data_IF_507664774487
#
_entry.id   IF_507664774487
#
_cell.length_a   1.000
_cell.length_b   1.000
_cell.length_c   1.000
_cell.angle_alpha   90.00
_cell.angle_beta   90.00
_cell.angle_gamma   90.00
#
_symmetry.space_group_name_H-M   'P 1'
#
loop_
_entity.id
_entity.type
_entity.pdbx_description
1 polymer ?
#
# COMPACT_ATOMS: atom_id res chain seq x y z
N UNK A 1 -6.57 -47.66 -41.91
CA UNK A 1 -5.94 -46.70 -41.99
C UNK A 1 -6.88 -45.97 -42.94
N UNK A 2 -7.61 -45.19 -42.64
CA UNK A 2 -7.93 -44.02 -44.03
C UNK A 2 -7.59 -43.33 -44.21
N UNK A 3 -7.07 -42.89 -45.68
CA UNK A 3 -5.82 -42.27 -46.35
C UNK A 3 -6.95 -40.86 -47.12
N UNK A 4 -6.87 -39.71 -46.82
CA UNK A 4 -7.39 -38.43 -47.62
C UNK A 4 -7.43 -38.68 -48.86
N UNK A 5 -8.74 -38.73 -49.55
CA UNK A 5 -8.55 -38.68 -50.93
C UNK A 5 -9.32 -37.54 -51.65
N UNK A 6 -7.96 -36.23 -52.07
CA UNK A 6 -8.62 -34.91 -52.60
C UNK A 6 -9.50 -34.85 -53.98
N UNK A 7 -10.37 -34.43 -53.46
CA UNK A 7 -11.76 -34.08 -54.87
C UNK A 7 -10.68 -33.11 -55.82
N UNK A 8 -11.03 -33.65 -56.96
CA UNK A 8 -10.48 -32.93 -58.38
C UNK A 8 -11.22 -32.29 -58.18
N UNK A 9 -10.42 -30.46 -58.23
CA UNK A 9 -11.27 -29.62 -58.77
C UNK A 9 -10.97 -29.37 -60.17
N UNK A 10 -11.67 -29.75 -60.98
CA UNK A 10 -11.46 -29.24 -62.71
C UNK A 10 -11.59 -27.70 -62.60
N UNK A 11 -10.63 -26.62 -62.43
CA UNK A 11 -10.52 -25.48 -62.77
C UNK A 11 -10.13 -25.30 -64.33
N UNK A 12 -10.82 -24.83 -65.30
CA UNK A 12 -10.44 -24.68 -66.24
C UNK A 12 -10.24 -23.22 -66.19
N UNK A 13 -8.71 -23.01 -66.19
CA UNK A 13 -8.20 -21.53 -66.75
C UNK A 13 -8.05 -20.55 -66.82
N UNK A 14 -8.02 -19.44 -65.78
CA UNK A 14 -7.98 -18.10 -65.12
C UNK A 14 -7.77 -17.43 -67.07
N UNK A 15 -8.30 -17.11 -67.54
CA UNK A 15 -8.84 -15.94 -68.44
C UNK A 15 -9.69 -15.11 -68.52
N UNK A 16 -10.81 -14.89 -67.37
CA UNK A 16 -11.60 -13.11 -67.55
C UNK A 16 -11.52 -13.08 -66.32
N UNK A 17 -10.74 -12.26 -65.23
CA UNK A 17 -10.94 -11.54 -63.82
C UNK A 17 -12.44 -10.57 -64.48
N UNK A 18 -13.59 -10.93 -64.50
CA UNK A 18 -14.84 -9.92 -64.61
C UNK A 18 -14.78 -10.79 -62.71
N UNK A 19 -15.60 -10.08 -61.71
CA UNK A 19 -15.95 -10.63 -60.49
C UNK A 19 -17.44 -11.38 -60.73
N UNK A 20 -17.36 -12.54 -60.38
CA UNK A 20 -18.43 -13.53 -60.63
C UNK A 20 -19.31 -12.96 -59.47
N UNK A 21 -19.23 -11.76 -58.83
CA UNK A 21 -19.97 -11.59 -58.21
C UNK A 21 -21.80 -10.99 -58.80
N UNK A 22 -21.28 -11.23 -60.06
CA UNK A 22 -22.87 -10.64 -60.83
C UNK A 22 -23.77 -11.35 -60.93
N UNK A 23 -23.59 -13.13 -61.37
CA UNK A 23 -24.95 -13.80 -61.85
C UNK A 23 -25.01 -14.49 -60.91
N UNK A 24 -25.02 -13.73 -59.48
CA UNK A 24 -25.54 -14.47 -58.41
C UNK A 24 -26.95 -13.72 -58.34
N UNK A 25 -27.86 -14.47 -58.25
CA UNK A 25 -29.50 -13.68 -58.60
C UNK A 25 -29.62 -13.38 -56.90
N UNK A 26 -29.33 -13.72 -55.91
CA UNK A 26 -29.21 -13.93 -54.26
C UNK A 26 -28.47 -12.41 -53.91
N UNK A 27 -27.49 -11.67 -54.84
CA UNK A 27 -26.60 -10.60 -54.65
C UNK A 27 -27.16 -9.63 -54.15
N UNK A 28 -27.38 -9.44 -53.09
CA UNK A 28 -27.91 -7.68 -53.03
C UNK A 28 -26.29 -6.94 -52.71
N UNK A 29 -26.24 -6.01 -53.44
CA UNK A 29 -25.08 -5.14 -53.14
C UNK A 29 -25.51 -4.24 -51.85
N UNK A 30 -23.99 -4.10 -51.02
CA UNK A 30 -24.06 -3.70 -49.96
C UNK A 30 -24.89 -2.12 -49.52
N UNK A 31 -25.33 -1.52 -48.89
CA UNK A 31 -25.75 -0.11 -49.14
C UNK A 31 -24.69 0.52 -49.11
N UNK A 32 -23.96 1.87 -49.91
CA UNK A 32 -23.19 2.81 -50.43
C UNK A 32 -22.26 2.79 -48.70
N UNK A 33 -23.54 3.20 -47.71
CA UNK A 33 -22.87 3.64 -46.32
C UNK A 33 -22.17 2.45 -46.02
N UNK A 34 -22.33 1.30 -45.92
CA UNK A 34 -21.78 0.30 -45.40
C UNK A 34 -20.24 -0.06 -45.84
N UNK A 35 -20.44 -0.13 -47.18
CA UNK A 35 -18.87 0.27 -48.35
C UNK A 35 -18.08 1.28 -47.95
N UNK A 36 -18.73 2.33 -47.62
CA UNK A 36 -18.04 3.92 -47.39
C UNK A 36 -17.49 3.35 -45.43
N UNK A 37 -17.93 2.48 -44.84
CA UNK A 37 -17.55 1.72 -43.12
C UNK A 37 -16.33 1.34 -43.11
N UNK A 38 -16.43 0.15 -44.66
CA UNK A 38 -15.12 -0.72 -44.55
C UNK A 38 -13.77 0.12 -45.37
N UNK A 39 -14.20 0.70 -46.33
CA UNK A 39 -13.32 1.50 -46.99
C UNK A 39 -12.72 2.93 -45.74
N UNK A 40 -12.83 2.75 -44.60
CA UNK A 40 -12.76 3.92 -43.98
C UNK A 40 -10.53 4.20 -44.02
N UNK A 41 -9.80 5.07 -44.38
CA UNK A 41 -8.56 5.47 -43.83
C UNK A 41 -7.96 5.17 -42.64
N UNK A 42 -6.82 4.52 -42.49
CA UNK A 42 -6.29 4.28 -41.05
C UNK A 42 -6.24 5.07 -40.11
N UNK A 43 -5.88 5.22 -39.27
CA UNK A 43 -6.58 6.73 -38.23
C UNK A 43 -4.76 7.13 -38.53
N UNK A 44 -4.83 8.24 -38.33
CA UNK A 44 -3.83 9.16 -38.45
C UNK A 44 -2.66 8.96 -36.92
N UNK A 45 -1.22 8.51 -37.77
CA UNK A 45 -0.03 8.23 -36.68
C UNK A 45 0.20 9.00 -34.89
N UNK A 46 -0.70 9.96 -34.94
CA UNK A 46 -1.10 10.94 -33.96
C UNK A 46 -2.07 10.52 -33.40
N UNK A 47 -2.54 10.07 -33.87
CA UNK A 47 -4.05 9.64 -33.28
C UNK A 47 -3.75 8.05 -32.53
N UNK A 48 -2.79 7.24 -32.83
CA UNK A 48 -2.28 5.99 -32.50
C UNK A 48 -1.49 6.43 -31.00
N UNK A 49 -0.86 7.55 -30.92
CA UNK A 49 -0.13 7.69 -29.90
C UNK A 49 -0.64 8.72 -29.00
N UNK A 50 -1.62 9.40 -29.16
CA UNK A 50 -2.52 9.72 -28.42
C UNK A 50 -3.41 8.79 -27.51
N UNK A 51 -3.91 7.61 -28.17
CA UNK A 51 -4.61 7.02 -27.54
C UNK A 51 -3.72 6.08 -26.72
N UNK A 52 -2.50 5.73 -27.20
CA UNK A 52 -1.35 4.72 -25.96
C UNK A 52 -1.17 5.85 -25.24
N UNK A 53 -1.01 7.23 -24.83
CA UNK A 53 -0.34 7.94 -24.19
C UNK A 53 -1.69 7.90 -23.13
N UNK A 54 -2.55 8.34 -23.67
CA UNK A 54 -3.98 8.26 -22.87
C UNK A 54 -4.36 6.75 -21.67
N UNK A 55 -3.93 5.46 -22.57
CA UNK A 55 -3.67 4.30 -22.30
C UNK A 55 -2.88 4.14 -21.03
N UNK A 56 -1.80 3.95 -21.02
CA UNK A 56 -0.78 4.36 -20.67
C UNK A 56 -0.96 5.43 -19.45
N UNK A 57 -1.91 6.93 -19.06
CA UNK A 57 -1.80 7.81 -18.13
C UNK A 57 -2.94 7.27 -16.93
N UNK A 58 -3.90 6.23 -17.68
CA UNK A 58 -5.07 5.74 -17.12
C UNK A 58 -4.34 4.52 -16.06
N UNK A 59 -3.23 3.83 -16.99
CA UNK A 59 -2.79 2.45 -16.60
C UNK A 59 -1.92 3.04 -14.92
N UNK A 60 -0.95 4.51 -15.20
CA UNK A 60 -0.17 5.20 -14.32
C UNK A 60 -1.18 5.37 -12.88
N UNK A 61 -2.46 6.34 -13.56
CA UNK A 61 -3.19 6.88 -12.25
C UNK A 61 -4.00 5.94 -11.90
N UNK A 62 -4.63 4.67 -12.63
CA UNK A 62 -4.90 3.53 -11.59
C UNK A 62 -4.14 3.08 -10.69
N UNK A 63 -2.67 3.20 -11.24
CA UNK A 63 -1.63 2.61 -9.68
C UNK A 63 -1.28 3.74 -8.41
N UNK A 64 -1.10 4.67 -9.23
CA UNK A 64 -0.98 6.08 -8.10
C UNK A 64 -2.58 5.92 -7.31
N UNK A 65 -3.36 5.92 -7.51
CA UNK A 65 -4.80 5.87 -6.77
C UNK A 65 -5.06 4.29 -5.89
N UNK A 66 -4.42 3.33 -6.07
CA UNK A 66 -4.38 2.25 -6.01
C UNK A 66 -3.49 2.29 -4.65
N UNK A 67 -2.56 2.61 -5.01
CA UNK A 67 -1.12 2.78 -4.04
C UNK A 67 -1.58 3.45 -2.67
N UNK A 68 -2.19 4.93 -2.89
CA UNK A 68 -2.80 5.70 -2.24
C UNK A 68 -3.89 5.11 -1.34
N UNK A 69 -4.64 4.37 -1.90
CA UNK A 69 -6.23 4.14 -1.41
C UNK A 69 -5.49 2.33 -0.31
N UNK A 70 -4.71 2.02 -0.79
CA UNK A 70 -4.17 0.77 0.06
C UNK A 70 -3.39 1.39 1.56
N UNK A 71 -2.99 2.74 1.77
CA UNK A 71 -2.64 2.99 2.68
C UNK A 71 -3.96 3.33 3.80
N UNK A 72 -5.04 2.53 3.59
CA UNK A 72 -6.15 2.71 4.75
C UNK A 72 -5.68 1.67 5.68
N UNK A 73 -4.16 2.21 6.60
CA UNK A 73 -4.51 2.00 7.91
C UNK A 73 -5.28 0.14 8.07
N UNK A 74 -4.34 -0.65 7.92
CA UNK A 74 -5.04 -2.16 8.30
C UNK A 74 -5.82 -1.81 9.49
N UNK A 75 -6.44 -2.67 9.97
CA UNK A 75 -7.49 -2.20 11.29
C UNK A 75 -6.97 -2.13 12.68
N UNK A 76 -7.18 -0.96 13.65
CA UNK A 76 -6.60 -0.88 14.29
C UNK A 76 -6.77 -2.08 15.33
N UNK A 77 -5.71 -2.98 16.07
CA UNK A 77 -5.85 -4.00 17.11
C UNK A 77 -6.67 -3.27 18.42
N UNK A 78 -7.33 -3.44 18.38
CA UNK A 78 -7.71 -2.97 19.90
C UNK A 78 -8.01 -4.47 21.05
N UNK A 79 -6.82 -4.32 21.75
CA UNK A 79 -7.08 -5.75 22.81
C UNK A 79 -7.59 -5.47 24.14
N UNK A 80 -8.51 -6.20 24.50
CA UNK A 80 -9.26 -6.16 25.82
C UNK A 80 -9.17 -7.46 26.63
N UNK A 81 -8.87 -7.47 27.97
CA UNK A 81 -8.36 -8.05 28.95
C UNK A 81 -9.66 -8.88 29.19
N UNK A 82 -10.40 -10.08 29.49
CA UNK A 82 -11.49 -10.28 29.65
C UNK A 82 -11.57 -11.16 31.18
N UNK A 83 -10.36 -11.40 31.66
CA UNK A 83 -10.33 -11.73 33.12
C UNK A 83 -9.59 -11.30 33.91
N UNK A 84 -9.77 -10.95 35.17
CA UNK A 84 -9.24 -10.72 35.96
C UNK A 84 -8.50 -11.86 36.77
N UNK A 85 -6.95 -11.08 37.27
CA UNK A 85 -6.19 -12.15 37.67
C UNK A 85 -6.16 -13.11 38.95
N UNK A 86 -7.55 -13.10 38.77
CA UNK A 86 -8.24 -14.01 39.97
C UNK A 86 -8.27 -15.50 39.45
N UNK A 87 -8.81 -15.43 37.70
CA UNK A 87 -9.29 -16.55 37.52
C UNK A 87 -8.49 -17.22 36.36
N UNK A 88 -7.24 -17.54 36.36
CA UNK A 88 -6.25 -17.62 35.68
C UNK A 88 -6.57 -19.47 34.81
N UNK A 89 -7.08 -20.15 35.83
CA UNK A 89 -6.96 -21.75 35.82
C UNK A 89 -7.67 -22.41 35.39
N UNK A 90 -8.78 -22.07 34.25
CA UNK A 90 -9.79 -23.05 33.09
C UNK A 90 -8.79 -23.44 32.23
N UNK A 91 -9.01 -24.64 31.30
CA UNK A 91 -7.98 -25.08 30.50
C UNK A 91 -8.71 -24.38 29.56
N UNK A 92 -7.83 -23.99 28.78
CA UNK A 92 -8.51 -22.83 27.53
C UNK A 92 -8.93 -23.57 26.31
N UNK A 93 -10.36 -23.19 26.66
CA UNK A 93 -11.11 -23.77 25.35
C UNK A 93 -11.98 -22.75 24.93
N UNK A 94 -11.56 -21.34 24.44
CA UNK A 94 -13.06 -20.42 23.52
C UNK A 94 -12.13 -20.04 22.28
N UNK A 95 -12.78 -19.98 21.32
CA UNK A 95 -12.03 -19.42 20.13
C UNK A 95 -11.93 -18.37 19.89
N UNK A 96 -10.64 -17.80 19.00
CA UNK A 96 -10.95 -16.32 18.87
C UNK A 96 -11.69 -16.32 18.28
N UNK A 97 -12.43 -15.04 19.19
CA UNK A 97 -13.18 -14.20 18.73
C UNK A 97 -12.51 -13.14 17.98
N UNK A 98 -12.72 -12.47 16.81
CA UNK A 98 -12.45 -11.52 15.91
C UNK A 98 -13.76 -10.52 16.00
N UNK A 99 -14.09 -9.48 16.60
CA UNK A 99 -15.30 -8.86 16.15
C UNK A 99 -14.72 -7.48 15.14
N UNK A 100 -15.33 -7.58 14.23
CA UNK A 100 -15.42 -6.16 13.47
C UNK A 100 -16.78 -5.20 14.24
N UNK A 101 -15.52 -4.02 14.60
CA UNK A 101 -16.16 -2.59 15.01
C UNK A 101 -16.46 -1.62 14.13
N UNK A 102 -17.49 -0.90 14.20
CA UNK A 102 -17.59 -0.02 13.26
C UNK A 102 -16.65 1.01 12.87
N UNK A 103 -15.95 1.35 12.15
CA UNK A 103 -14.57 1.96 11.75
C UNK A 103 -13.23 1.31 11.39
N UNK A 104 -13.02 0.09 10.94
CA UNK A 104 -11.95 -0.48 10.42
C UNK A 104 -11.37 -0.79 12.11
N UNK A 105 -12.02 -1.42 13.02
CA UNK A 105 -11.30 -1.94 13.98
C UNK A 105 -11.77 -3.09 13.83
N UNK A 106 -10.78 -4.10 14.88
CA UNK A 106 -10.92 -5.55 15.26
C UNK A 106 -10.60 -6.08 16.49
N UNK A 107 -11.53 -6.17 17.43
CA UNK A 107 -11.35 -6.69 18.61
C UNK A 107 -11.04 -7.64 18.55
N UNK A 108 -9.64 -8.51 19.06
CA UNK A 108 -9.12 -9.06 19.58
C UNK A 108 -9.65 -10.15 21.00
N UNK A 109 -9.97 -10.94 21.01
CA UNK A 109 -10.39 -11.69 22.52
C UNK A 109 -9.37 -12.82 22.51
N UNK A 110 -8.59 -12.90 23.68
CA UNK A 110 -8.03 -14.26 23.69
C UNK A 110 -6.20 -14.09 23.76
N UNK A 111 -5.97 -13.43 22.85
CA UNK A 111 -4.91 -12.87 23.11
C UNK A 111 -4.10 -11.45 22.76
N UNK A 112 -3.34 -11.08 24.13
CA UNK A 112 -2.81 -9.65 24.27
C UNK A 112 -1.34 -10.22 23.50
N UNK A 113 -0.48 -8.89 22.44
CA UNK A 113 0.81 -9.26 22.37
C UNK A 113 1.24 -8.57 23.71
N UNK A 114 2.21 -9.38 24.46
CA UNK A 114 2.36 -9.58 26.04
C UNK A 114 1.39 -10.04 26.77
N UNK A 115 0.62 -11.50 26.33
CA UNK A 115 0.20 -12.29 27.42
C UNK A 115 0.94 -12.95 28.27
N UNK A 116 0.24 -13.28 29.41
CA UNK A 116 0.81 -13.77 30.49
C UNK A 116 2.36 -14.77 30.13
N UNK A 117 3.56 -14.54 30.72
CA UNK A 117 4.86 -15.46 31.11
C UNK A 117 5.84 -14.70 29.68
N UNK A 118 5.24 -13.37 29.19
CA UNK A 118 6.11 -12.78 27.97
C UNK A 118 6.90 -11.77 28.83
N UNK A 119 7.88 -11.80 28.84
CA UNK A 119 9.07 -10.20 29.14
C UNK A 119 8.76 -8.84 28.56
N UNK A 120 8.41 -7.73 29.35
CA UNK A 120 8.00 -6.35 28.07
C UNK A 120 8.93 -6.46 27.13
N UNK A 121 10.11 -6.60 27.47
CA UNK A 121 11.66 -6.84 26.28
C UNK A 121 10.98 -7.16 24.82
N UNK A 122 10.28 -8.79 25.16
CA UNK A 122 9.58 -9.13 23.58
C UNK A 122 8.65 -8.47 22.98
N UNK A 123 7.84 -7.43 23.48
CA UNK A 123 6.98 -7.00 23.04
C UNK A 123 7.14 -6.20 21.99
N UNK A 124 7.18 -6.13 20.35
CA UNK A 124 7.17 -5.63 19.14
C UNK A 124 6.68 -4.36 19.64
N UNK A 125 8.09 -3.67 19.22
CA UNK A 125 7.97 -1.95 19.86
C UNK A 125 6.56 -1.16 18.15
N UNK A 126 5.98 -0.61 18.76
CA UNK A 126 5.25 0.16 17.76
C UNK A 126 6.04 0.90 16.93
N UNK A 127 5.41 1.37 15.65
CA UNK A 127 6.41 2.13 14.41
C UNK A 127 6.98 3.19 15.35
N UNK A 128 6.48 4.35 15.85
CA UNK A 128 6.54 5.50 16.66
C UNK A 128 7.66 5.19 17.82
N UNK A 129 7.32 4.00 18.29
CA UNK A 129 8.83 3.89 19.19
C UNK A 129 9.97 3.21 18.22
N UNK A 130 9.86 2.42 17.62
CA UNK A 130 10.71 1.87 16.83
C UNK A 130 11.54 3.22 16.41
N UNK A 131 10.83 4.35 15.78
CA UNK A 131 11.37 5.12 14.82
C UNK A 131 12.48 6.17 16.21
N UNK A 132 11.83 6.12 17.20
CA UNK A 132 12.21 6.93 18.74
C UNK A 132 13.88 6.45 18.57
N UNK A 133 13.31 5.01 18.97
CA UNK A 133 15.04 4.18 19.19
C UNK A 133 15.87 4.53 17.89
N UNK A 134 15.59 4.29 17.03
CA UNK A 134 16.45 4.51 16.30
C UNK A 134 17.13 5.62 15.88
N UNK A 135 16.35 6.83 16.24
CA UNK A 135 16.93 8.14 16.24
C UNK A 135 17.85 8.71 17.43
N UNK A 136 17.39 7.75 18.48
CA UNK A 136 18.17 7.62 20.09
C UNK A 136 19.83 7.35 19.27
N UNK A 137 19.58 6.01 19.11
CA UNK A 137 20.97 4.93 18.41
C UNK A 137 21.98 5.71 17.76
N UNK A 138 21.16 6.55 16.30
CA UNK A 138 21.64 6.97 15.62
C UNK A 138 22.13 8.44 16.52
N UNK A 139 21.77 9.26 17.44
CA UNK A 139 22.46 10.33 18.51
C UNK A 139 23.10 9.85 18.90
N UNK A 140 23.23 8.96 19.66
CA UNK A 140 24.99 8.04 20.59
C UNK A 140 25.62 7.87 20.03
N UNK A 141 25.67 7.10 18.63
CA UNK A 141 26.88 6.92 17.63
C UNK A 141 27.48 8.26 16.94
N UNK A 142 26.93 9.15 17.08
CA UNK A 142 27.06 10.49 16.57
C UNK A 142 27.97 11.24 17.50
N UNK A 143 27.52 10.87 19.04
CA UNK A 143 28.48 11.48 20.01
C UNK A 143 28.99 10.58 20.35
N UNK A 144 29.45 9.48 20.23
CA UNK A 144 30.74 8.50 20.16
C UNK A 144 31.22 9.13 19.43
N UNK A 145 31.23 9.25 18.12
CA UNK A 145 32.40 9.41 17.17
C UNK A 145 33.11 10.80 17.39
N UNK A 146 32.35 11.77 17.81
CA UNK A 146 32.27 13.42 18.28
C UNK A 146 33.46 13.15 19.29
N UNK A 147 32.72 12.58 20.35
CA UNK A 147 34.25 12.01 21.94
C UNK A 147 35.61 11.65 21.07
N UNK A 148 35.23 10.00 20.01
CA UNK A 148 36.50 10.13 19.56
C UNK A 148 37.57 11.10 18.95
N UNK A 149 36.67 11.87 18.11
CA UNK A 149 36.97 13.25 17.27
C UNK A 149 37.78 14.11 18.42
N UNK A 150 37.41 14.24 19.87
CA UNK A 150 38.06 15.05 20.49
C UNK A 150 37.07 16.08 20.95
N UNK A 151 35.90 16.17 20.07
CA UNK A 151 34.96 17.53 20.30
C UNK A 151 33.88 17.05 21.42
N UNK A 152 34.07 18.37 22.06
CA UNK A 152 32.99 18.63 22.83
C UNK A 152 31.87 18.00 23.01
N UNK A 153 30.61 17.25 23.49
CA UNK A 153 29.72 17.01 23.57
C UNK A 153 28.79 17.33 24.58
N UNK A 154 27.91 17.81 24.35
CA UNK A 154 26.53 18.70 25.25
C UNK A 154 26.21 17.46 25.72
N UNK A 155 26.00 16.84 26.90
CA UNK A 155 25.21 16.33 27.67
C UNK A 155 24.17 16.65 27.81
N UNK A 156 23.29 16.16 27.97
CA UNK A 156 21.04 16.52 27.95
C UNK A 156 21.58 16.15 29.22
N UNK A 157 20.96 17.29 30.02
CA UNK A 157 20.52 17.26 31.28
C UNK A 157 19.38 16.23 31.69
N UNK A 158 19.73 15.97 32.79
CA UNK A 158 18.76 14.98 33.48
C UNK A 158 17.73 15.59 33.99
N UNK A 159 16.47 14.83 34.59
CA UNK A 159 15.50 15.17 34.42
C UNK A 159 15.58 15.80 36.24
N UNK A 160 16.32 15.59 37.05
CA UNK A 160 16.48 15.82 38.05
C UNK A 160 16.92 16.98 38.07
N UNK A 161 18.35 17.46 37.41
CA UNK A 161 18.99 18.78 36.78
C UNK A 161 18.16 19.45 36.46
N UNK A 162 16.81 19.14 35.46
CA UNK A 162 15.98 20.21 35.03
C UNK A 162 15.26 21.03 36.21
N UNK A 163 14.54 19.83 37.11
CA UNK A 163 14.18 20.29 37.88
C UNK A 163 14.61 21.32 38.98
N UNK A 164 16.28 20.69 39.24
CA UNK A 164 16.92 21.73 40.42
C UNK A 164 17.07 22.95 39.44
N UNK A 165 16.71 23.08 38.65
CA UNK A 165 16.93 24.37 37.93
C UNK A 165 15.35 25.57 37.69
N UNK A 166 14.64 24.69 37.79
CA UNK A 166 13.59 25.10 38.10
C UNK A 166 13.44 25.76 39.46
N UNK A 167 13.43 24.67 40.26
CA UNK A 167 12.84 25.34 41.32
C UNK A 167 14.53 26.48 42.15
N UNK A 168 15.14 26.03 41.25
CA UNK A 168 16.09 27.51 41.36
C UNK A 168 15.97 28.58 40.89
N UNK A 169 15.55 28.74 39.70
CA UNK A 169 14.85 29.97 39.24
C UNK A 169 13.93 30.50 39.74
N UNK A 170 12.86 29.60 40.13
CA UNK A 170 11.53 30.06 41.13
C UNK A 170 11.92 30.78 42.33
N UNK A 171 12.88 30.27 43.35
CA UNK A 171 13.77 30.70 44.40
C UNK A 171 14.39 31.85 43.54
N UNK A 172 15.06 32.18 42.97
CA UNK A 172 15.58 33.43 42.63
C UNK A 172 14.91 34.43 42.40
N UNK A 173 13.53 34.28 41.31
CA UNK A 173 12.36 35.11 41.40
C UNK A 173 11.82 35.59 42.35
N UNK A 174 11.58 34.76 43.62
CA UNK A 174 10.91 35.34 44.98
C UNK A 174 11.86 36.45 45.88
N UNK A 175 13.38 35.74 45.88
CA UNK A 175 14.15 36.78 46.11
C UNK A 175 13.92 37.96 45.47
N UNK A 176 13.96 38.16 44.42
CA UNK A 176 13.51 39.41 43.69
C UNK A 176 12.51 39.94 43.71
N UNK A 177 11.22 39.37 43.69
CA UNK A 177 9.87 39.84 43.98
C UNK A 177 9.64 40.46 45.95
N UNK A 178 10.34 39.91 46.63
CA UNK A 178 10.88 39.68 48.02
C UNK A 178 11.62 41.48 48.66
N UNK A 179 12.29 41.41 47.66
CA UNK A 179 13.30 43.44 47.81
C UNK A 179 14.42 42.80 48.98
N UNK A 180 15.26 41.46 48.88
CA UNK A 180 16.29 41.47 49.25
C UNK A 180 17.53 41.07 48.16
#
# INVERSE_FOLDING_TARGET
>A
MASYQPIPSSDPLDLDSTPQHETDPSYRPLRRSVQEEFNRPPPSWWKRTLLILVILAMAWFSIWLGRKGMEEKGPTIIYANRYSDEHKYRPAASPVITEYLSGNRIRLRGASIGGVGIEEKDIPLTPVQKQARDKKRREEAKNKAREKMGLRVKKRKTLKEKKAEEEWKVRELEKRIKGL
#
